data_IF_609106908372
#
_entry.id   IF_609106908372
#
_cell.length_a   1.000
_cell.length_b   1.000
_cell.length_c   1.000
_cell.angle_alpha   90.00
_cell.angle_beta   90.00
_cell.angle_gamma   90.00
#
_symmetry.space_group_name_H-M   'P 1'
#
loop_
_entity.id
_entity.type
_entity.pdbx_description
1 polymer ?
#
# COMPACT_ATOMS: atom_id res chain seq x y z
N UNK A 1 -2.10 1.31 15.59
CA UNK A 1 -1.34 2.67 14.98
C UNK A 1 -0.88 2.93 13.88
N UNK A 2 -1.63 3.28 12.61
CA UNK A 2 -0.92 2.71 11.24
C UNK A 2 -1.15 4.18 10.30
N UNK A 3 -0.71 5.11 10.72
CA UNK A 3 -0.55 6.30 9.90
C UNK A 3 1.23 6.85 9.82
N UNK A 4 1.53 7.00 9.01
CA UNK A 4 3.34 7.03 9.57
C UNK A 4 3.44 8.62 8.73
N UNK A 5 3.03 8.64 7.33
CA UNK A 5 3.59 9.90 6.45
C UNK A 5 1.65 9.21 5.34
N UNK A 6 1.01 10.61 5.40
CA UNK A 6 0.00 10.29 4.23
C UNK A 6 0.55 10.81 2.64
N UNK A 7 0.06 10.47 1.86
CA UNK A 7 0.51 10.75 0.42
C UNK A 7 1.12 11.81 -0.16
N UNK A 8 0.15 12.96 0.56
CA UNK A 8 0.07 13.98 -0.22
C UNK A 8 1.65 14.78 0.67
N UNK A 9 2.25 14.21 2.18
CA UNK A 9 3.44 14.78 2.31
C UNK A 9 5.01 13.84 1.92
N UNK A 10 4.40 12.84 1.59
CA UNK A 10 5.26 12.12 0.58
C UNK A 10 5.63 13.00 -0.81
N UNK A 11 4.37 12.78 -1.29
CA UNK A 11 4.32 13.80 -2.78
C UNK A 11 5.25 15.22 -2.57
N UNK A 12 4.68 15.82 -0.89
CA UNK A 12 5.18 17.11 -1.45
C UNK A 12 6.80 17.15 -0.77
N UNK A 13 7.44 16.37 0.07
CA UNK A 13 8.80 15.89 0.12
C UNK A 13 9.88 16.00 -1.03
N UNK A 14 9.10 14.58 -2.31
CA UNK A 14 9.90 14.47 -3.32
C UNK A 14 9.96 15.52 -4.20
N UNK A 15 8.78 16.11 -4.64
CA UNK A 15 8.37 17.38 -5.57
C UNK A 15 9.43 18.55 -4.67
N UNK A 16 9.20 18.69 -3.18
CA UNK A 16 10.57 19.84 -2.67
C UNK A 16 11.94 19.15 -3.05
N UNK A 17 12.48 17.94 -3.04
CA UNK A 17 13.49 17.58 -3.82
C UNK A 17 13.53 17.55 -5.13
N UNK A 18 13.06 17.23 -5.69
CA UNK A 18 13.11 17.41 -7.15
C UNK A 18 13.23 19.09 -7.91
N UNK A 19 12.25 20.40 -7.03
CA UNK A 19 12.24 21.57 -7.65
C UNK A 19 13.58 22.47 -6.93
N UNK A 20 14.23 21.67 -5.56
CA UNK A 20 15.13 22.25 -4.87
C UNK A 20 16.56 21.79 -5.08
N UNK A 21 17.73 22.42 -5.46
CA UNK A 21 18.82 22.23 -5.22
C UNK A 21 19.30 21.68 -3.67
N UNK A 22 18.33 21.13 -2.38
CA UNK A 22 18.61 20.65 -1.50
C UNK A 22 19.13 19.29 -1.41
N UNK A 23 19.78 18.73 -0.38
CA UNK A 23 20.10 17.79 -0.03
C UNK A 23 19.50 17.27 0.08
N UNK A 24 19.49 15.75 0.08
CA UNK A 24 17.89 14.74 0.71
C UNK A 24 18.38 15.33 2.56
N UNK A 25 19.11 15.38 3.14
CA UNK A 25 19.29 15.60 4.52
C UNK A 25 18.67 17.15 5.07
N UNK A 26 18.67 18.24 4.00
CA UNK A 26 17.77 19.22 4.34
C UNK A 26 16.28 19.13 4.05
N UNK A 27 16.06 18.38 3.02
CA UNK A 27 14.51 17.81 2.49
C UNK A 27 13.99 17.30 3.91
N UNK A 28 14.54 15.76 4.10
CA UNK A 28 14.23 15.06 4.94
C UNK A 28 14.03 15.74 6.43
N UNK A 29 14.83 16.60 6.49
CA UNK A 29 14.22 17.52 8.24
C UNK A 29 13.43 18.22 7.85
N UNK A 30 13.53 18.85 6.87
CA UNK A 30 12.49 19.53 6.61
C UNK A 30 10.51 19.15 6.74
N UNK A 31 10.73 17.96 6.12
CA UNK A 31 8.99 17.34 5.98
C UNK A 31 9.32 16.43 7.00
N UNK A 32 10.18 16.63 8.26
CA UNK A 32 10.26 15.67 9.29
C UNK A 32 10.09 13.90 8.84
N UNK A 33 10.88 13.75 7.75
CA UNK A 33 10.80 11.94 7.21
C UNK A 33 12.39 11.88 7.52
N UNK A 34 12.42 10.26 7.45
CA UNK A 34 13.83 9.69 6.86
C UNK A 34 14.24 10.05 6.31
N UNK A 35 15.59 10.14 6.20
CA UNK A 35 16.58 10.12 4.25
C UNK A 35 16.35 8.85 4.49
N UNK A 36 16.56 8.00 4.65
CA UNK A 36 16.74 6.70 4.17
C UNK A 36 15.03 6.36 2.79
N UNK A 37 13.62 6.83 4.06
CA UNK A 37 12.45 6.75 3.18
C UNK A 37 12.34 8.19 2.17
N UNK A 38 12.88 9.19 2.14
CA UNK A 38 12.90 9.90 0.99
C UNK A 38 13.98 9.45 0.07
N UNK A 39 14.55 8.95 -0.21
CA UNK A 39 15.23 7.83 -0.78
C UNK A 39 14.59 7.12 -1.76
N UNK A 40 14.12 6.57 -1.14
CA UNK A 40 13.02 5.59 -1.72
C UNK A 40 12.18 5.77 -2.38
N UNK A 41 11.48 6.81 -1.86
CA UNK A 41 10.32 7.78 -2.45
C UNK A 41 10.82 8.00 -4.25
N UNK A 42 11.90 9.04 -3.65
CA UNK A 42 12.92 9.88 -4.95
C UNK A 42 12.99 8.15 -6.11
N UNK A 43 13.28 7.50 -5.27
CA UNK A 43 13.81 6.02 -6.61
C UNK A 43 12.24 5.55 -7.12
N UNK A 44 11.66 5.29 -6.55
CA UNK A 44 10.67 5.02 -6.43
C UNK A 44 9.51 5.87 -7.77
N UNK A 45 9.68 7.32 -7.45
CA UNK A 45 8.82 8.07 -8.30
C UNK A 45 9.73 8.46 -9.62
N UNK A 46 11.08 8.06 -9.64
CA UNK A 46 12.09 7.61 -10.94
C UNK A 46 11.61 6.87 -11.81
N UNK A 47 11.56 5.84 -11.45
CA UNK A 47 10.78 4.36 -11.93
C UNK A 47 9.26 4.81 -12.40
N UNK A 48 8.63 4.65 -11.52
CA UNK A 48 6.95 4.79 -11.73
C UNK A 48 6.06 5.51 -11.60
N UNK A 49 6.42 6.92 -11.65
CA UNK A 49 5.80 8.48 -11.24
C UNK A 49 5.30 8.28 -9.73
N UNK A 50 5.13 9.77 -9.68
CA UNK A 50 4.75 10.30 -8.01
C UNK A 50 3.44 9.22 -7.40
N UNK A 51 2.65 8.96 -8.25
CA UNK A 51 1.73 7.55 -8.34
C UNK A 51 1.81 6.76 -7.42
N UNK A 52 2.92 6.37 -7.75
CA UNK A 52 3.62 5.36 -6.98
C UNK A 52 3.89 5.07 -5.15
N UNK A 53 4.01 6.72 -4.65
CA UNK A 53 3.96 6.95 -3.43
C UNK A 53 2.44 6.58 -2.81
N UNK A 54 1.78 6.16 -3.24
CA UNK A 54 0.22 5.67 -3.21
C UNK A 54 0.15 4.56 -3.36
N UNK A 55 1.28 3.75 -3.00
CA UNK A 55 1.31 2.59 -2.39
C UNK A 55 0.28 2.18 -1.89
N UNK A 56 -1.11 1.83 -1.60
CA UNK A 56 -1.60 1.62 -0.72
C UNK A 56 -1.44 -0.27 -0.10
N UNK A 57 -1.32 -0.19 0.86
CA UNK A 57 -1.03 -1.09 1.56
C UNK A 57 -1.02 -2.61 0.87
N UNK A 58 -0.35 -3.57 1.14
CA UNK A 58 -0.40 -5.36 1.11
C UNK A 58 -1.10 -5.87 0.35
N UNK A 59 -0.59 -6.94 -0.29
CA UNK A 59 -0.88 -8.35 -0.84
C UNK A 59 -2.26 -8.53 -1.55
N UNK A 60 -3.20 -7.74 -1.70
CA UNK A 60 -4.56 -7.23 -1.87
C UNK A 60 -5.01 -5.77 -2.42
N UNK A 61 -5.29 -5.87 -3.12
CA UNK A 61 -5.33 -4.52 -4.31
C UNK A 61 -6.74 -3.49 -3.25
N UNK A 62 -6.95 -2.88 -3.40
CA UNK A 62 -7.42 -1.74 -2.92
C UNK A 62 -9.00 -2.03 -3.25
N UNK A 63 -9.30 -2.09 -4.08
CA UNK A 63 -9.97 -2.43 -4.68
C UNK A 63 -10.55 -4.00 -4.26
N UNK A 64 -10.33 -4.42 -3.97
CA UNK A 64 -10.20 -5.86 -3.30
C UNK A 64 -10.85 -5.81 -2.07
N UNK A 65 -10.29 -4.93 -1.31
CA UNK A 65 -10.23 -4.59 0.02
C UNK A 65 -11.81 -3.80 0.14
N UNK A 66 -12.05 -2.67 -1.16
CA UNK A 66 -13.43 -2.37 -1.18
C UNK A 66 -14.38 -3.14 -1.36
N UNK A 67 -14.43 -4.07 -2.64
CA UNK A 67 -14.94 -4.93 -2.59
C UNK A 67 -15.25 -6.32 -1.24
N UNK A 68 -14.97 -6.48 -0.56
CA UNK A 68 -14.64 -6.91 0.47
C UNK A 68 -15.21 -6.62 1.36
N UNK A 69 -15.31 -5.44 1.88
CA UNK A 69 -16.17 -4.55 3.17
C UNK A 69 -17.62 -4.19 1.92
N UNK A 70 -17.94 -3.55 1.02
CA UNK A 70 -19.03 -3.69 0.74
C UNK A 70 -19.99 -4.78 0.46
N UNK A 71 -19.24 -5.80 0.49
CA UNK A 71 -20.07 -7.54 0.33
C UNK A 71 -20.34 -7.63 1.62
N UNK A 72 -19.28 -7.73 2.44
CA UNK A 72 -20.02 -7.61 4.42
C UNK A 72 -21.24 -6.73 4.26
N UNK A 73 -20.73 -5.47 4.06
CA UNK A 73 -22.26 -4.57 4.38
C UNK A 73 -23.30 -4.82 3.87
N UNK A 74 -23.79 -4.74 2.56
CA UNK A 74 -24.74 -5.25 1.85
C UNK A 74 -25.37 -7.12 2.30
N UNK A 75 -24.26 -7.68 2.45
CA UNK A 75 -24.98 -9.14 2.72
C UNK A 75 -25.41 -9.41 3.57
N UNK A 76 -24.60 -8.30 5.12
CA UNK A 76 -24.43 -9.09 6.50
C UNK A 76 -23.36 -9.91 6.75
N UNK A 77 -22.53 -10.57 5.92
CA UNK A 77 -22.02 -11.63 5.66
C UNK A 77 -20.74 -11.54 7.10
N UNK A 78 -20.16 -12.63 7.40
CA UNK A 78 -19.49 -12.55 8.50
C UNK A 78 -17.84 -12.76 7.99
N UNK A 79 -16.95 -12.11 8.92
CA UNK A 79 -15.20 -12.08 8.55
C UNK A 79 -15.54 -13.68 7.54
N UNK A 80 -15.59 -14.79 8.56
CA UNK A 80 -15.43 -16.00 7.91
C UNK A 80 -15.73 -16.73 6.88
N UNK A 81 -17.35 -16.01 6.30
CA UNK A 81 -18.10 -16.49 5.20
C UNK A 81 -17.33 -15.04 3.77
N UNK A 82 -16.75 -14.61 4.54
CA UNK A 82 -16.61 -13.25 3.27
C UNK A 82 -14.80 -13.87 2.80
N UNK A 83 -14.32 -14.73 4.18
CA UNK A 83 -12.91 -14.95 3.63
C UNK A 83 -13.25 -16.11 2.70
N UNK A 84 -14.19 -16.75 3.23
CA UNK A 84 -14.78 -18.13 2.15
C UNK A 84 -14.70 -17.86 0.26
N UNK A 85 -15.95 -16.80 0.55
CA UNK A 85 -16.09 -16.13 -0.72
C UNK A 85 -15.19 -15.53 -1.72
N UNK A 86 -14.16 -14.95 -1.34
CA UNK A 86 -13.34 -14.11 -1.42
C UNK A 86 -12.09 -14.63 -1.55
N UNK A 87 -11.93 -16.10 -0.94
CA UNK A 87 -11.02 -17.23 -1.37
C UNK A 87 -9.36 -16.72 -0.63
N UNK A 88 -9.77 -15.60 0.75
CA UNK A 88 -8.67 -15.02 1.44
C UNK A 88 -7.82 -15.56 2.22
N UNK A 89 -6.84 -16.61 2.03
CA UNK A 89 -6.09 -17.56 2.36
C UNK A 89 -5.73 -16.45 4.37
N UNK A 90 -7.09 -17.32 5.12
CA UNK A 90 -6.92 -16.32 6.39
C UNK A 90 -5.33 -17.47 7.10
N UNK A 91 -4.79 -17.31 7.99
CA UNK A 91 -3.48 -17.60 8.34
C UNK A 91 -4.10 -18.40 9.38
N UNK A 92 -5.50 -18.79 9.98
CA UNK A 92 -5.67 -19.67 10.58
C UNK A 92 -6.02 -20.54 10.19
N UNK A 93 -6.52 -21.31 8.73
CA UNK A 93 -7.14 -22.13 7.91
C UNK A 93 -6.03 -22.77 6.85
N UNK A 94 -5.02 -22.78 7.26
CA UNK A 94 -3.43 -23.57 6.46
C UNK A 94 -3.43 -24.95 7.12
N UNK A 95 -4.75 -26.08 6.87
CA UNK A 95 -4.48 -27.43 7.48
C UNK A 95 -5.04 -27.97 5.77
N UNK A 96 -4.58 -28.40 5.06
CA UNK A 96 -4.87 -29.49 3.34
C UNK A 96 -5.25 -28.63 2.81
N UNK A 97 -5.02 -28.82 1.48
CA UNK A 97 -4.96 -29.35 0.20
C UNK A 97 -6.28 -28.37 -0.65
N UNK A 98 -5.85 -28.20 -1.68
CA UNK A 98 -5.27 -28.59 -3.24
C UNK A 98 -5.05 -28.14 -4.10
N UNK A 99 -3.51 -27.37 -4.62
CA UNK A 99 -3.58 -28.52 -6.44
C UNK A 99 -4.15 -27.44 -7.12
N UNK A 100 -3.80 -26.69 -7.98
CA UNK A 100 -3.62 -26.39 -9.68
C UNK A 100 -4.67 -25.37 -9.78
N UNK A 101 -4.02 -24.13 -10.53
CA UNK A 101 -4.44 -23.55 -12.05
C UNK A 101 -4.27 -22.25 -12.11
N UNK A 102 -2.88 -21.79 -12.35
CA UNK A 102 -2.48 -20.62 -13.28
C UNK A 102 -2.66 -21.29 -14.63
N UNK A 103 -3.24 -20.88 -15.23
CA UNK A 103 -2.67 -21.07 -16.57
C UNK A 103 -3.09 -19.73 -17.54
N UNK A 104 -1.95 -19.17 -18.19
CA UNK A 104 -1.47 -18.25 -19.01
C UNK A 104 -3.31 -17.81 -19.99
#
# INVERSE_FOLDING_TARGET
MSRKYTFEVKQNAVEHYLNTDDSFKITAKKHQVSISLLKEWVARTREQGVESLNSKCTRYDIQFKMEVLNFMNNTGASSLQTAATFNIPSPAINTRNTGDRCSS
#
